data_IF_511378786128
#
_entry.id   IF_511378786128
#
_cell.length_a   1.000
_cell.length_b   1.000
_cell.length_c   1.000
_cell.angle_alpha   90.00
_cell.angle_beta   90.00
_cell.angle_gamma   90.00
#
_symmetry.space_group_name_H-M   'P 1'
#
loop_
_entity.id
_entity.type
_entity.pdbx_description
1 polymer ?
#
# COMPACT_ATOMS: atom_id res chain seq x y z
N UNK A 1 27.00 7.23 -8.07
CA UNK A 1 26.34 8.63 -9.17
C UNK A 1 25.64 9.21 -8.45
N UNK A 2 25.63 10.90 -9.44
CA UNK A 2 25.23 11.65 -9.01
C UNK A 2 23.42 11.84 -8.71
N UNK A 3 22.86 11.88 -7.32
CA UNK A 3 21.72 12.09 -6.88
C UNK A 3 20.32 12.47 -8.01
N UNK A 4 20.36 13.32 -8.66
CA UNK A 4 19.55 13.92 -9.75
C UNK A 4 19.23 12.89 -10.80
N UNK A 5 20.50 12.29 -10.88
CA UNK A 5 20.51 11.03 -11.81
C UNK A 5 19.97 9.75 -11.47
N UNK A 6 19.81 9.38 -10.41
CA UNK A 6 19.12 7.90 -9.51
C UNK A 6 17.89 8.36 -9.54
N UNK A 7 17.32 9.76 -8.86
CA UNK A 7 15.81 9.96 -9.29
C UNK A 7 15.48 10.15 -10.76
N UNK A 8 15.98 10.46 -11.45
CA UNK A 8 15.57 10.47 -13.14
C UNK A 8 15.50 9.38 -12.96
N UNK A 9 16.51 8.29 -12.93
CA UNK A 9 16.26 6.84 -13.45
C UNK A 9 15.03 6.22 -12.86
N UNK A 10 15.14 6.41 -11.22
CA UNK A 10 13.67 5.74 -10.77
C UNK A 10 12.64 6.64 -11.54
N UNK A 11 11.75 7.79 -11.41
CA UNK A 11 11.05 8.68 -12.14
C UNK A 11 10.97 7.27 -13.72
N UNK A 12 12.08 6.84 -14.29
CA UNK A 12 11.60 6.52 -15.93
C UNK A 12 11.49 5.13 -15.37
N UNK A 13 11.33 4.67 -13.94
CA UNK A 13 10.90 3.13 -14.23
C UNK A 13 9.90 2.59 -14.68
N UNK A 14 9.16 1.79 -15.50
CA UNK A 14 7.98 1.17 -15.25
C UNK A 14 7.72 0.35 -14.39
N UNK A 15 8.60 -0.73 -13.01
CA UNK A 15 8.51 -0.78 -12.29
C UNK A 15 7.99 0.06 -11.02
N UNK A 16 8.52 1.28 -10.96
CA UNK A 16 8.61 2.41 -9.97
C UNK A 16 6.63 2.69 -10.35
N UNK A 17 6.58 2.93 -11.83
CA UNK A 17 5.15 3.49 -11.81
C UNK A 17 3.65 2.14 -11.63
N UNK A 18 4.28 1.27 -11.98
CA UNK A 18 3.25 0.35 -11.86
C UNK A 18 3.08 -0.30 -10.35
N UNK A 19 3.90 0.10 -9.24
CA UNK A 19 3.78 -0.10 -7.75
C UNK A 19 2.89 1.03 -7.35
N UNK A 20 3.03 2.73 -7.72
CA UNK A 20 2.06 3.65 -7.26
C UNK A 20 1.27 3.68 -8.09
N UNK A 21 0.62 3.60 -9.40
CA UNK A 21 -0.63 2.97 -9.77
C UNK A 21 -1.14 2.47 -9.42
N UNK A 22 -0.48 1.31 -9.19
CA UNK A 22 -1.56 -0.53 -8.57
C UNK A 22 -1.79 0.09 -7.51
N UNK A 23 -0.64 0.28 -6.37
CA UNK A 23 -1.64 1.11 -5.00
C UNK A 23 -2.21 2.11 -4.82
N UNK A 24 -2.36 3.35 -5.65
CA UNK A 24 -3.65 4.37 -5.87
C UNK A 24 -4.50 3.71 -5.81
N UNK A 25 -4.52 2.48 -7.26
CA UNK A 25 -6.34 1.77 -7.44
C UNK A 25 -6.81 1.46 -6.32
N UNK A 26 -5.80 0.19 -5.96
CA UNK A 26 -5.84 -0.27 -4.96
C UNK A 26 -6.27 0.60 -3.47
N UNK A 27 -6.19 1.40 -3.10
CA UNK A 27 -6.60 2.51 -2.19
C UNK A 27 -7.59 3.29 -2.20
N UNK A 28 -8.18 3.55 -3.95
CA UNK A 28 -9.35 4.23 -4.58
C UNK A 28 -10.34 3.30 -4.40
N UNK A 29 -10.03 1.97 -4.47
CA UNK A 29 -11.37 0.84 -4.70
C UNK A 29 -12.28 0.82 -2.81
N UNK A 30 -11.74 0.43 -1.62
CA UNK A 30 -12.57 1.17 -0.53
C UNK A 30 -13.61 2.64 -0.48
N UNK A 31 -12.35 3.42 -0.36
CA UNK A 31 -12.76 4.97 -0.61
C UNK A 31 -14.08 5.03 -2.06
N UNK A 32 -14.12 4.55 -3.11
CA UNK A 32 -15.51 5.03 -4.20
C UNK A 32 -16.23 3.74 -3.51
N UNK A 33 -16.19 2.76 -2.95
CA UNK A 33 -17.41 2.04 -2.39
C UNK A 33 -18.25 2.64 -1.54
N UNK A 34 -17.12 2.91 -0.75
CA UNK A 34 -17.76 3.98 0.59
C UNK A 34 -18.68 5.71 0.09
N UNK A 35 -18.20 5.82 -0.99
CA UNK A 35 -18.96 7.25 -1.81
C UNK A 35 -19.83 7.14 -2.58
N UNK A 36 -19.77 5.69 -3.05
CA UNK A 36 -21.32 5.28 -4.06
C UNK A 36 -22.05 4.54 -2.71
N UNK A 37 -22.28 3.51 -1.32
CA UNK A 37 -22.81 2.96 -0.93
C UNK A 37 -23.33 3.92 0.05
N UNK A 38 -22.98 4.61 0.80
CA UNK A 38 -22.94 5.57 1.77
C UNK A 38 -22.87 5.17 3.46
N UNK A 39 -21.91 3.64 3.15
CA UNK A 39 -21.65 2.74 4.25
C UNK A 39 -20.42 3.12 4.60
N UNK A 40 -19.79 3.14 5.79
CA UNK A 40 -18.61 3.20 6.10
C UNK A 40 -17.98 1.38 6.57
N UNK A 41 -18.88 0.93 6.64
CA UNK A 41 -18.34 -0.37 6.83
C UNK A 41 -18.54 -1.13 5.37
N UNK A 42 -17.53 -2.25 4.79
CA UNK A 42 -17.50 -2.76 3.64
C UNK A 42 -17.42 -4.41 4.40
N UNK A 43 -18.81 -5.07 4.04
CA UNK A 43 -18.69 -6.40 4.78
C UNK A 43 -17.97 -7.61 4.69
N UNK A 44 -17.46 -7.49 3.46
CA UNK A 44 -16.55 -8.85 3.24
C UNK A 44 -14.57 -8.46 3.41
N UNK A 45 -14.46 -6.61 3.78
CA UNK A 45 -13.29 -6.23 4.18
C UNK A 45 -13.32 -5.81 5.89
N UNK A 46 -14.53 -6.04 6.39
CA UNK A 46 -14.61 -5.85 7.60
C UNK A 46 -14.46 -7.32 8.78
N UNK A 47 -13.49 -8.54 7.78
CA UNK A 47 -13.22 -9.58 8.67
C UNK A 47 -12.06 -9.33 9.06
N UNK A 48 -11.87 -9.84 10.46
CA UNK A 48 -12.73 -10.63 11.36
C UNK A 48 -13.83 -9.82 12.30
N UNK A 49 -13.73 -8.49 11.84
CA UNK A 49 -15.17 -8.06 12.62
C UNK A 49 -15.49 -7.05 14.17
N UNK A 50 -14.18 -7.61 14.49
CA UNK A 50 -13.90 -7.19 16.05
C UNK A 50 -13.16 -5.65 16.18
N UNK A 51 -13.70 -4.90 16.76
CA UNK A 51 -12.75 -3.72 17.36
C UNK A 51 -12.98 -4.08 18.75
N UNK A 52 -11.06 -4.25 18.58
CA UNK A 52 -10.64 -3.76 19.77
C UNK A 52 -10.53 -2.40 20.47
N UNK A 53 -11.22 -1.59 21.12
CA UNK A 53 -11.30 -0.08 21.45
C UNK A 53 -10.98 0.30 20.34
N UNK A 54 -10.32 1.49 20.41
CA UNK A 54 -9.70 2.75 19.36
C UNK A 54 -8.59 2.06 18.95
N UNK A 55 -7.93 0.96 19.30
CA UNK A 55 -6.46 0.39 18.69
C UNK A 55 -6.65 -0.79 17.08
N UNK A 56 -7.68 -1.28 17.65
CA UNK A 56 -7.68 -1.88 15.67
C UNK A 56 -8.62 -1.25 15.87
N UNK A 57 -8.63 -1.11 14.02
CA UNK A 57 -10.32 -0.71 13.88
C UNK A 57 -11.23 -2.33 12.97
N UNK A 58 -12.49 -1.76 13.03
CA UNK A 58 -13.03 -3.30 12.57
C UNK A 58 -12.53 -3.39 10.67
N UNK A 59 -12.24 -2.68 9.98
CA UNK A 59 -11.73 -2.54 8.91
C UNK A 59 -10.28 -3.32 8.61
N UNK A 60 -9.57 -3.97 9.67
CA UNK A 60 -8.37 -3.96 9.73
C UNK A 60 -7.55 -4.57 8.77
N UNK A 61 -8.54 -5.67 7.79
CA UNK A 61 -8.03 -6.47 7.08
C UNK A 61 -7.97 -5.35 5.37
N UNK A 62 -9.07 -4.44 5.63
CA UNK A 62 -8.58 -3.78 4.29
C UNK A 62 -7.66 -2.95 4.20
N UNK A 63 -7.38 -2.39 5.63
CA UNK A 63 -5.87 -1.66 6.26
C UNK A 63 -4.76 -2.11 5.60
N UNK A 64 -4.62 -3.27 6.01
CA UNK A 64 -3.19 -4.10 5.69
C UNK A 64 -3.11 -4.25 4.13
N UNK A 65 -4.38 -4.88 3.47
CA UNK A 65 -4.04 -5.32 1.94
C UNK A 65 -4.18 -3.94 1.27
N UNK A 66 -4.65 -2.38 1.61
CA UNK A 66 -4.43 -1.04 1.78
C UNK A 66 -3.01 -0.87 1.64
N UNK A 67 -2.23 -1.05 2.47
CA UNK A 67 -1.20 -0.08 3.04
C UNK A 67 0.00 -1.06 2.88
N UNK A 68 -0.31 -2.38 2.37
CA UNK A 68 0.17 -3.69 1.73
C UNK A 68 0.76 -3.18 0.21
N UNK A 69 0.10 -2.73 -0.26
CA UNK A 69 0.15 -1.95 -1.98
C UNK A 69 0.24 -0.38 -1.47
N UNK A 70 -0.26 0.23 -0.34
CA UNK A 70 -0.07 1.91 -0.55
C UNK A 70 -0.38 2.13 0.64
N UNK A 71 0.42 3.61 1.37
CA UNK A 71 1.71 4.06 1.18
C UNK A 71 2.49 2.87 1.32
N UNK A 72 2.92 1.59 1.77
CA UNK A 72 3.92 1.11 2.64
C UNK A 72 4.19 0.40 1.09
N UNK A 73 3.72 -0.60 0.64
CA UNK A 73 4.00 -1.46 -0.41
C UNK A 73 5.06 -0.33 -1.69
N UNK A 74 4.01 0.68 -1.79
CA UNK A 74 4.53 1.38 -3.14
C UNK A 74 5.97 2.03 -2.78
N UNK A 75 6.18 2.21 -1.36
CA UNK A 75 7.56 3.34 -1.16
C UNK A 75 8.56 2.35 -0.66
N UNK A 76 8.26 0.94 -0.25
CA UNK A 76 9.38 0.10 -0.39
C UNK A 76 9.88 -0.30 -1.50
N UNK A 77 8.74 0.05 -3.00
CA UNK A 77 9.82 -0.04 -4.65
C UNK A 77 10.51 0.32 -4.42
N UNK A 78 9.99 2.36 -4.23
CA UNK A 78 10.57 3.38 -5.00
C UNK A 78 11.89 3.44 -4.02
N UNK A 79 12.34 3.18 -3.15
CA UNK A 79 13.63 2.95 -2.09
C UNK A 79 14.36 1.80 -2.59
N UNK A 80 13.51 0.78 -3.07
CA UNK A 80 14.31 -0.36 -3.56
C UNK A 80 14.90 0.11 -5.09
N UNK A 81 14.05 0.99 -6.08
CA UNK A 81 14.75 1.21 -7.31
C UNK A 81 15.62 2.46 -7.16
N UNK A 82 15.12 3.32 -6.00
CA UNK A 82 16.65 4.28 -5.96
C UNK A 82 17.67 3.63 -5.84
N UNK A 83 17.73 3.69 -4.78
CA UNK A 83 19.15 2.87 -4.10
C UNK A 83 20.03 2.08 -5.28
N UNK A 84 18.90 0.67 -6.36
CA UNK A 84 19.91 0.30 -6.80
C UNK A 84 20.08 1.58 -8.29
N UNK A 85 19.64 2.60 -8.42
CA UNK A 85 20.24 3.20 -9.33
C UNK A 85 20.56 4.00 -9.06
N UNK A 86 21.28 4.50 -7.71
CA UNK A 86 22.61 5.00 -6.86
C UNK A 86 23.70 4.71 -7.04
N UNK A 87 23.68 3.25 -6.46
CA UNK A 87 24.62 2.14 -6.66
C UNK A 87 24.90 1.35 -7.74
N UNK A 88 24.34 1.77 -9.13
CA UNK A 88 24.46 1.28 -10.44
C UNK A 88 24.61 -0.32 -10.90
N UNK A 89 24.56 -1.08 -9.59
CA UNK A 89 24.96 -2.89 -9.29
C UNK A 89 23.33 -3.03 -8.88
N UNK A 90 23.35 -4.21 -8.62
CA UNK A 90 22.15 -4.74 -8.42
C UNK A 90 22.78 -4.98 -6.48
N UNK A 91 21.80 -4.52 -5.63
CA UNK A 91 22.15 -4.30 -4.06
C UNK A 91 21.58 -6.06 -3.48
N UNK A 92 22.59 -5.77 -2.60
CA UNK A 92 22.68 -7.03 -1.99
C UNK A 92 20.83 -7.21 -0.75
N UNK A 93 21.09 -8.61 -0.18
CA UNK A 93 19.35 -8.67 0.30
C UNK A 93 18.99 -7.74 1.43
N UNK A 94 20.61 -7.60 2.54
CA UNK A 94 20.69 -6.90 3.82
C UNK A 94 20.04 -5.16 3.15
N UNK A 95 20.49 -4.99 2.43
CA UNK A 95 20.85 -3.14 1.68
C UNK A 95 19.22 -3.26 0.76
N UNK A 96 18.39 -4.27 -0.16
CA UNK A 96 17.06 -4.04 -0.57
C UNK A 96 16.09 -4.45 0.97
N UNK A 97 16.06 -5.16 1.84
CA UNK A 97 14.98 -4.72 2.65
C UNK A 97 15.47 -3.14 3.45
N UNK A 98 16.45 -2.85 3.82
CA UNK A 98 16.68 -1.68 4.29
C UNK A 98 16.15 -0.67 3.88
N UNK A 99 16.67 -0.55 2.30
CA UNK A 99 16.11 0.51 1.55
C UNK A 99 14.70 0.78 0.96
N UNK A 100 14.10 -0.39 1.08
CA UNK A 100 12.32 -0.64 1.20
C UNK A 100 11.81 -0.19 2.15
N UNK A 101 12.51 -0.47 3.29
CA UNK A 101 11.79 0.16 4.98
C UNK A 101 12.11 1.45 4.89
N UNK A 102 13.11 2.29 4.46
CA UNK A 102 13.75 3.85 4.63
C UNK A 102 11.99 4.01 3.09
N UNK A 103 12.05 3.35 2.07
CA UNK A 103 11.14 4.27 1.09
C UNK A 103 9.98 3.69 1.89
N UNK A 104 9.67 2.71 2.55
CA UNK A 104 8.21 2.49 3.05
C UNK A 104 7.78 3.39 3.99
N UNK A 105 8.50 4.35 4.70
CA UNK A 105 8.02 4.81 5.73
C UNK A 105 8.21 6.34 5.53
N UNK A 106 9.38 6.75 4.62
CA UNK A 106 9.76 8.34 3.88
C UNK A 106 7.73 8.57 3.22
N UNK A 107 7.62 7.50 2.66
CA UNK A 107 5.94 7.30 1.47
C UNK A 107 4.98 7.60 2.57
N UNK A 108 4.86 6.78 3.58
CA UNK A 108 3.99 7.05 4.79
C UNK A 108 4.15 8.12 5.66
N UNK A 109 5.23 8.98 6.02
CA UNK A 109 4.92 9.97 6.20
C UNK A 109 4.13 11.35 5.18
N UNK A 110 4.71 10.97 4.22
CA UNK A 110 4.06 12.09 2.99
C UNK A 110 2.49 11.67 2.94
N UNK A 111 2.43 10.73 3.25
CA UNK A 111 0.65 10.49 2.60
C UNK A 111 0.06 10.59 4.46
N UNK A 112 0.79 10.22 5.77
CA UNK A 112 0.22 11.03 6.39
C UNK A 112 0.13 12.61 6.85
N UNK A 113 0.85 13.08 6.34
CA UNK A 113 0.86 14.76 5.57
C UNK A 113 -0.30 15.10 5.48
N UNK A 114 -0.36 14.27 4.39
CA UNK A 114 -1.56 14.54 3.16
C UNK A 114 -2.55 14.10 3.90
N UNK A 115 -2.71 13.35 4.75
CA UNK A 115 -4.13 12.61 5.15
C UNK A 115 -4.79 13.79 6.43
N UNK A 116 -3.19 14.34 7.24
CA UNK A 116 -3.62 15.48 8.32
C UNK A 116 -4.48 17.07 7.67
N UNK A 117 -3.20 17.05 6.09
CA UNK A 117 -4.05 18.28 5.72
C UNK A 117 -4.83 17.80 4.97
N UNK A 118 -5.54 17.22 4.77
CA UNK A 118 -7.11 17.27 4.20
C UNK A 118 -8.10 16.54 5.51
N UNK A 119 -7.41 16.03 6.57
CA UNK A 119 -8.57 15.95 7.82
C UNK A 119 -8.63 17.94 8.42
N UNK A 120 -7.84 18.71 8.39
CA UNK A 120 -8.11 19.94 8.74
C UNK A 120 -8.85 20.37 8.20
N UNK A 121 -9.24 20.18 6.77
CA UNK A 121 -10.28 20.86 6.01
C UNK A 121 -11.82 20.12 6.10
N UNK A 122 -11.71 19.82 6.83
CA UNK A 122 -13.31 19.24 7.34
C UNK A 122 -14.02 18.66 6.37
N UNK A 123 -13.44 18.02 5.35
CA UNK A 123 -14.24 17.26 4.11
C UNK A 123 -14.97 16.48 4.63
N UNK A 124 -16.33 16.42 4.64
CA UNK A 124 -17.50 15.38 4.60
C UNK A 124 -17.58 14.68 3.97
N UNK A 125 -17.64 13.44 4.26
CA UNK A 125 -18.04 12.02 3.45
C UNK A 125 -19.32 11.78 3.26
N UNK A 126 -19.70 11.31 2.33
CA UNK A 126 -21.17 10.72 1.96
C UNK A 126 -22.13 9.93 3.02
N UNK A 127 -21.09 9.53 3.45
CA UNK A 127 -21.53 8.26 5.06
C UNK A 127 -21.83 9.25 6.26
N UNK A 128 -21.63 10.65 5.92
CA UNK A 128 -21.68 11.46 7.39
C UNK A 128 -23.30 11.64 7.90
N UNK A 129 -24.33 10.88 6.68
CA UNK A 129 -25.60 11.37 7.30
C UNK A 129 -25.84 10.62 8.24
N UNK A 130 -25.68 11.17 9.65
CA UNK A 130 -25.89 10.88 11.07
C UNK A 130 -25.19 11.07 12.01
N UNK A 131 -25.13 11.37 13.27
CA UNK A 131 -24.66 11.71 14.42
C UNK A 131 -23.37 12.08 14.36
N UNK A 132 -22.65 11.31 13.57
CA UNK A 132 -21.12 11.20 13.58
C UNK A 132 -20.66 11.58 12.56
N UNK A 133 -20.13 13.11 11.90
CA UNK A 133 -19.68 13.50 11.05
C UNK A 133 -18.32 12.83 10.83
N UNK A 134 -18.55 11.72 9.65
CA UNK A 134 -16.95 11.27 9.36
C UNK A 134 -16.22 11.85 8.44
N UNK A 135 -14.82 12.62 8.58
CA UNK A 135 -14.25 12.92 7.77
C UNK A 135 -13.61 12.30 6.63
N UNK A 136 -13.49 12.17 5.71
CA UNK A 136 -12.81 11.42 4.46
C UNK A 136 -11.79 11.19 4.35
N UNK A 137 -11.14 11.95 5.37
CA UNK A 137 -9.25 12.01 5.93
C UNK A 137 -8.93 11.10 7.54
N UNK A 138 -8.12 10.50 6.90
CA UNK A 138 -8.00 9.51 8.29
C UNK A 138 -7.49 10.21 9.42
N UNK A 139 -8.04 10.32 10.86
CA UNK A 139 -7.35 10.94 12.28
C UNK A 139 -6.02 10.43 12.33
N UNK A 140 -5.72 11.72 12.96
CA UNK A 140 -3.99 11.36 13.45
C UNK A 140 -3.59 9.92 14.10
N UNK A 141 -5.06 9.37 14.95
CA UNK A 141 -4.80 8.72 15.63
C UNK A 141 -4.47 7.16 15.23
N UNK A 142 -4.92 7.17 13.86
CA UNK A 142 -4.36 6.16 13.16
C UNK A 142 -3.09 5.84 12.34
N UNK A 143 -2.30 6.94 12.47
CA UNK A 143 -0.95 6.70 11.46
C UNK A 143 0.04 5.85 12.33
N UNK A 144 0.07 6.01 13.62
CA UNK A 144 0.76 4.90 14.08
C UNK A 144 0.78 3.18 13.71
N UNK A 145 -0.56 2.63 13.74
CA UNK A 145 -0.67 2.07 12.60
C UNK A 145 -0.39 1.98 10.97
N UNK A 146 -0.71 2.50 10.57
CA UNK A 146 -0.11 2.47 9.22
C UNK A 146 1.23 2.60 8.89
N UNK A 147 2.21 3.14 9.90
CA UNK A 147 3.93 3.25 10.41
C UNK A 147 3.68 1.66 10.63
N UNK A 148 3.12 0.88 10.94
CA UNK A 148 3.56 -0.32 11.35
C UNK A 148 3.45 -1.60 10.04
N UNK A 149 2.15 -0.99 9.28
CA UNK A 149 1.79 -1.44 8.35
C UNK A 149 2.72 -1.57 7.28
N UNK A 150 3.14 -0.07 7.02
CA UNK A 150 4.40 0.28 6.00
C UNK A 150 5.36 -0.55 6.18
N UNK A 151 5.85 -0.63 7.71
CA UNK A 151 7.46 -1.62 7.52
C UNK A 151 7.19 -3.09 7.58
N UNK A 152 5.99 -3.81 7.40
CA UNK A 152 5.87 -5.04 6.90
C UNK A 152 5.45 -5.24 5.54
N UNK A 153 4.85 -3.87 4.88
CA UNK A 153 4.67 -3.73 3.50
C UNK A 153 5.79 -4.10 2.81
N UNK A 154 6.97 -3.77 3.83
CA UNK A 154 8.21 -4.24 2.94
C UNK A 154 8.15 -5.85 2.50
N UNK A 155 7.86 -6.67 2.78
CA UNK A 155 7.45 -8.33 1.95
C UNK A 155 6.42 -8.27 0.61
N UNK A 156 5.13 -7.11 0.81
CA UNK A 156 4.35 -7.90 -0.14
C UNK A 156 5.17 -7.71 -1.68
N UNK A 157 5.90 -7.39 -2.22
CA UNK A 157 6.43 -7.82 -3.40
C UNK A 157 7.13 -9.11 -3.85
N UNK A 158 7.53 -9.65 -2.73
CA UNK A 158 8.57 -10.83 -2.96
C UNK A 158 7.34 -11.72 -2.38
N UNK A 159 5.91 -12.27 -1.78
CA UNK A 159 4.60 -12.58 -1.78
C UNK A 159 3.96 -12.69 -2.90
N UNK A 160 3.60 -11.52 -3.74
CA UNK A 160 3.56 -11.36 -5.15
C UNK A 160 4.30 -12.41 -5.93
N UNK A 161 5.61 -12.17 -5.93
CA UNK A 161 6.39 -12.76 -7.10
C UNK A 161 6.73 -14.61 -6.60
N UNK A 162 6.39 -14.89 -5.57
CA UNK A 162 5.98 -16.30 -4.78
C UNK A 162 4.61 -16.81 -5.49
N UNK A 163 3.26 -16.30 -4.78
CA UNK A 163 2.04 -16.37 -5.84
C UNK A 163 2.28 -16.16 -7.29
N UNK A 164 2.86 -15.78 -8.29
CA UNK A 164 3.18 -15.60 -9.51
C UNK A 164 4.08 -16.34 -9.93
N UNK A 165 4.60 -17.45 -9.07
CA UNK A 165 5.52 -18.35 -9.78
C UNK A 165 4.98 -19.59 -9.57
N UNK A 166 4.09 -19.91 -8.40
CA UNK A 166 3.35 -21.12 -7.94
C UNK A 166 1.99 -21.05 -8.82
N UNK A 167 1.79 -20.30 -9.56
CA UNK A 167 0.49 -19.87 -10.08
C UNK A 167 1.14 -20.37 -11.94
N UNK A 168 2.48 -19.94 -11.89
CA UNK A 168 3.10 -20.48 -13.06
C UNK A 168 3.09 -22.05 -13.14
N UNK A 169 3.95 -22.57 -12.08
CA UNK A 169 3.76 -23.85 -12.12
C UNK A 169 2.86 -24.75 -12.21
N UNK A 170 1.82 -24.36 -11.70
CA UNK A 170 0.34 -24.79 -11.64
C UNK A 170 0.26 -24.92 -12.95
N UNK A 171 0.19 -23.52 -13.81
CA UNK A 171 -0.16 -23.38 -15.13
C UNK A 171 -0.20 -24.26 -16.36
N UNK A 172 1.65 -24.34 -15.82
CA UNK A 172 2.28 -25.72 -16.80
C UNK A 172 1.92 -27.00 -16.56
N UNK A 173 1.50 -27.11 -14.96
CA UNK A 173 1.03 -28.38 -15.22
C UNK A 173 -0.05 -29.03 -15.78
N UNK A 174 -1.02 -28.28 -15.74
CA UNK A 174 -2.56 -27.95 -16.11
C UNK A 174 -2.44 -28.31 -17.82
N UNK A 175 -1.31 -27.51 -18.17
CA UNK A 175 -1.34 -27.62 -19.92
C UNK A 175 -1.01 -28.94 -20.29
N UNK A 176 0.48 -29.57 -19.55
CA UNK A 176 0.65 -30.73 -19.62
C UNK A 176 -0.21 -31.79 -19.51
N UNK A 177 -1.26 -31.81 -19.12
CA UNK A 177 -2.33 -33.01 -18.63
C UNK A 177 -3.40 -32.74 -19.91
N UNK A 178 -3.22 -31.92 -20.58
CA UNK A 178 -4.58 -31.87 -21.57
C UNK A 178 -3.81 -32.15 -23.03
N UNK A 179 -3.76 -33.30 -23.56
CA UNK A 179 -3.01 -33.85 -24.64
C UNK A 179 -4.34 -33.71 -25.75
N UNK A 180 -4.28 -32.91 -26.85
CA UNK A 180 -4.93 -32.63 -27.67
C UNK A 180 -5.89 -34.01 -28.15
#
# INVERSE_FOLDING_TARGET
MSLFKAIVKTLKSKRFWLWQLSGAIIYLIPVSIRFFSGEVIIPFLNIPGFWIGHFIPGNFLEKLLVNAFFPGGAGGIAGEIFVNNYNNHPIGKKIKYQSRLVGALLQTVLWSAFQYWGYSLLIIGPWSTGTTGGNVFEHAVVFPINFVLASISIFTPDVLNFFKQELRKINEIMTIKTPN
#
